data_IF_899166132748
#
_entry.id   IF_899166132748
#
_cell.length_a   1.000
_cell.length_b   1.000
_cell.length_c   1.000
_cell.angle_alpha   90.00
_cell.angle_beta   90.00
_cell.angle_gamma   90.00
#
_symmetry.space_group_name_H-M   'P 1'
#
loop_
_entity.id
_entity.type
_entity.pdbx_description
1 polymer ?
#
# COMPACT_ATOMS: atom_id res chain seq x y z
N UNK A 1 -2.19 0.18 -26.98
CA UNK A 1 -1.33 -0.43 -28.33
C UNK A 1 -0.87 -1.33 -28.34
N UNK A 2 -1.40 -2.04 -29.67
CA UNK A 2 -1.07 -3.41 -30.13
C UNK A 2 0.33 -3.67 -30.29
N UNK A 3 1.08 -2.98 -30.26
CA UNK A 3 2.70 -3.05 -30.65
C UNK A 3 3.33 -2.85 -29.40
N UNK A 4 2.84 -2.53 -28.03
CA UNK A 4 3.52 -2.74 -26.86
C UNK A 4 2.97 -3.78 -25.36
N UNK A 5 4.29 -3.72 -25.32
CA UNK A 5 4.35 -5.07 -24.31
C UNK A 5 5.01 -4.55 -22.86
N UNK A 6 4.43 -4.79 -21.63
CA UNK A 6 5.09 -3.88 -20.63
C UNK A 6 4.61 -5.18 -19.32
N UNK A 7 5.99 -5.32 -18.38
CA UNK A 7 5.46 -6.11 -17.09
C UNK A 7 5.96 -5.63 -16.02
N UNK A 8 4.98 -4.82 -15.30
CA UNK A 8 5.76 -3.58 -14.17
C UNK A 8 4.75 -4.26 -12.97
N UNK A 9 5.79 -4.84 -11.84
CA UNK A 9 5.42 -5.02 -11.13
C UNK A 9 5.54 -4.31 -9.75
N UNK A 10 4.94 -3.61 -9.01
CA UNK A 10 5.46 -2.49 -8.13
C UNK A 10 4.54 -3.00 -6.61
N UNK A 11 5.53 -2.60 -5.64
CA UNK A 11 4.93 -2.71 -4.37
C UNK A 11 4.66 -1.58 -3.47
N UNK A 12 3.36 -0.93 -3.61
CA UNK A 12 2.73 0.29 -2.66
C UNK A 12 3.27 0.12 -1.48
N UNK A 13 3.58 0.70 -0.61
CA UNK A 13 3.11 0.83 0.83
C UNK A 13 3.10 2.58 1.75
N UNK A 14 2.20 2.92 2.00
CA UNK A 14 1.64 4.10 3.10
C UNK A 14 1.36 3.73 3.97
N UNK A 15 1.11 4.69 4.57
CA UNK A 15 0.53 4.46 6.44
C UNK A 15 -0.33 5.38 6.59
N UNK A 16 -1.48 5.20 7.79
CA UNK A 16 -2.60 6.26 8.52
C UNK A 16 -1.83 7.02 9.56
N UNK A 17 -2.58 8.16 9.19
CA UNK A 17 -2.29 9.19 10.04
C UNK A 17 -3.40 9.20 11.52
N UNK A 18 -2.25 9.71 12.45
CA UNK A 18 -2.68 9.13 13.55
C UNK A 18 -2.86 7.61 14.29
N UNK A 19 -2.53 7.75 15.76
CA UNK A 19 -2.48 6.20 16.70
C UNK A 19 -4.18 5.96 16.28
N UNK A 20 -4.74 7.08 16.82
CA UNK A 20 -6.27 6.70 17.45
C UNK A 20 -7.34 6.19 16.03
N UNK A 21 -6.72 6.58 14.65
CA UNK A 21 -7.22 5.80 13.25
C UNK A 21 -6.78 4.43 13.06
N UNK A 22 -6.15 3.65 13.91
CA UNK A 22 -6.24 2.66 13.61
C UNK A 22 -6.91 1.48 13.41
N UNK A 23 -7.03 1.41 11.92
CA UNK A 23 -7.78 -0.20 11.35
C UNK A 23 -8.11 -1.39 11.82
N UNK A 24 -9.23 -1.86 12.43
CA UNK A 24 -9.96 -3.06 13.24
C UNK A 24 -9.66 -4.51 12.32
N UNK A 25 -9.20 -5.27 12.85
CA UNK A 25 -8.85 -6.43 11.59
C UNK A 25 -10.07 -6.71 10.96
N UNK A 26 -11.57 -6.48 11.99
CA UNK A 26 -12.71 -6.66 11.32
C UNK A 26 -13.45 -6.06 10.00
N UNK A 27 -12.48 -4.72 9.48
CA UNK A 27 -12.68 -3.80 8.92
C UNK A 27 -11.51 -4.19 7.50
N UNK A 28 -10.73 -4.88 7.85
CA UNK A 28 -9.75 -5.21 6.61
C UNK A 28 -10.55 -6.11 5.34
N UNK A 29 -11.03 -6.50 5.21
CA UNK A 29 -11.58 -7.09 4.19
C UNK A 29 -12.53 -6.11 3.57
N UNK A 30 -13.25 -5.23 3.53
CA UNK A 30 -14.27 -4.60 3.28
C UNK A 30 -13.56 -3.75 2.36
N UNK A 31 -11.84 -2.94 3.18
CA UNK A 31 -11.45 -1.94 2.88
C UNK A 31 -10.38 -2.45 1.75
N UNK A 32 -10.23 -3.68 1.67
CA UNK A 32 -9.06 -4.41 0.71
C UNK A 32 -9.87 -4.50 -0.11
N UNK A 33 -11.01 -5.15 -0.16
CA UNK A 33 -11.75 -5.23 -1.52
C UNK A 33 -12.02 -3.73 -2.74
N UNK A 34 -12.46 -2.69 -1.90
CA UNK A 34 -12.86 -1.34 -2.10
C UNK A 34 -11.57 -0.48 -2.96
N UNK A 35 -10.06 -1.06 -1.97
CA UNK A 35 -9.27 -0.86 -2.92
C UNK A 35 -8.75 -1.00 -4.02
N UNK A 36 -8.95 -2.72 -4.40
CA UNK A 36 -9.18 -3.77 -5.48
C UNK A 36 -9.53 -3.01 -5.92
N UNK A 37 -10.87 -2.68 -6.21
CA UNK A 37 -11.71 -1.99 -7.04
C UNK A 37 -11.33 -1.17 -7.85
N UNK A 38 -10.85 -0.22 -7.14
CA UNK A 38 -10.40 1.34 -7.46
C UNK A 38 -9.06 1.00 -8.30
N UNK A 39 -7.97 0.15 -8.16
CA UNK A 39 -7.41 -0.07 -9.22
C UNK A 39 -7.85 -1.00 -10.33
N UNK A 40 -8.82 -2.25 -10.20
CA UNK A 40 -9.83 -2.28 -10.74
C UNK A 40 -10.60 -1.58 -12.35
N UNK A 41 -10.82 -0.49 -11.76
CA UNK A 41 -11.10 0.68 -12.29
C UNK A 41 -10.62 1.23 -13.21
N UNK A 42 -9.08 1.39 -12.47
CA UNK A 42 -8.01 2.34 -13.40
C UNK A 42 -7.16 1.44 -14.24
N UNK A 43 -7.44 0.29 -14.64
CA UNK A 43 -7.00 -1.16 -15.46
C UNK A 43 -6.00 -1.37 -14.92
N UNK A 44 -5.72 -1.04 -13.90
CA UNK A 44 -4.71 -1.90 -13.15
C UNK A 44 -4.87 -3.45 -12.61
N UNK A 45 -4.02 -4.33 -12.00
CA UNK A 45 -4.35 -5.64 -11.34
C UNK A 45 -3.34 -5.41 -10.45
N UNK A 46 -4.36 -5.76 -9.07
CA UNK A 46 -3.89 -5.97 -8.10
C UNK A 46 -3.71 -7.89 -7.78
N UNK A 47 -2.11 -7.98 -7.34
CA UNK A 47 -1.95 -9.22 -7.08
C UNK A 47 -2.00 -9.75 -5.75
N UNK A 48 -1.66 -8.50 -4.80
CA UNK A 48 -1.17 -8.84 -3.55
C UNK A 48 -1.74 -7.47 -2.49
N UNK A 49 -2.18 -7.51 -1.03
CA UNK A 49 -2.83 -6.76 -0.47
C UNK A 49 -3.40 -7.24 1.00
N UNK A 50 -2.37 -6.63 1.63
CA UNK A 50 -3.16 -6.85 2.83
C UNK A 50 -2.97 -5.11 3.63
N UNK A 51 -3.51 -5.14 4.84
CA UNK A 51 -3.95 -3.49 5.47
C UNK A 51 -3.65 -4.37 6.99
N UNK A 52 -2.99 -3.56 7.32
CA UNK A 52 -2.46 -3.55 8.99
C UNK A 52 -2.87 -2.50 9.57
N UNK A 53 -3.17 -2.59 10.83
CA UNK A 53 -3.60 -1.29 11.83
C UNK A 53 -3.49 0.17 11.39
N UNK A 54 -2.15 -0.04 10.87
CA UNK A 54 -1.41 1.35 10.82
C UNK A 54 -0.75 1.77 9.32
N UNK A 55 -0.89 0.78 8.38
CA UNK A 55 -0.55 0.83 7.18
C UNK A 55 -0.97 0.04 6.18
N UNK A 56 -0.16 -0.26 4.65
CA UNK A 56 -1.19 -1.22 3.82
C UNK A 56 0.23 -1.32 2.80
N UNK A 57 -0.11 -2.39 2.49
CA UNK A 57 1.12 -2.95 1.10
C UNK A 57 0.16 -3.17 -0.18
N UNK A 58 0.47 -2.58 -1.00
CA UNK A 58 -0.07 -3.48 -2.48
C UNK A 58 0.81 -3.45 -3.36
N UNK A 59 0.43 -5.21 -3.67
CA UNK A 59 1.45 -5.16 -4.78
C UNK A 59 0.83 -5.23 -6.31
N UNK A 60 0.75 -4.98 -6.83
CA UNK A 60 0.06 -4.73 -8.40
C UNK A 60 0.88 -4.84 -9.47
N UNK A 61 0.26 -5.00 -10.65
CA UNK A 61 0.64 -5.47 -11.95
C UNK A 61 0.51 -3.69 -12.49
N UNK A 62 1.47 -3.34 -13.22
CA UNK A 62 0.97 -1.77 -13.55
C UNK A 62 0.81 -1.72 -15.37
N UNK A 63 -0.05 -1.87 -14.83
CA UNK A 63 -0.65 -1.94 -17.34
C UNK A 63 -1.25 -0.71 -17.61
N UNK A 64 -1.61 0.25 -17.24
CA UNK A 64 -1.84 1.16 -17.56
C UNK A 64 -1.68 2.51 -17.25
N UNK A 65 -0.21 2.59 -17.96
CA UNK A 65 0.82 3.50 -18.07
C UNK A 65 0.12 4.93 -18.31
N UNK A 66 -1.02 5.64 -18.42
CA UNK A 66 -1.44 6.51 -18.93
C UNK A 66 -1.80 7.35 -17.93
N UNK A 67 -2.06 6.54 -16.60
CA UNK A 67 -2.03 7.02 -15.41
C UNK A 67 -0.28 7.43 -14.59
N UNK A 68 -0.07 8.41 -14.40
CA UNK A 68 1.36 8.48 -13.27
C UNK A 68 0.97 7.60 -12.42
N UNK A 69 2.29 6.97 -11.73
CA UNK A 69 1.85 6.21 -10.06
C UNK A 69 1.79 7.51 -9.13
N UNK A 70 2.26 8.48 -9.12
CA UNK A 70 1.99 9.64 -8.20
C UNK A 70 0.03 10.02 -8.31
N UNK A 71 -0.61 9.82 -9.70
CA UNK A 71 -1.77 10.41 -9.42
C UNK A 71 -2.80 8.87 -9.64
N UNK A 72 -2.21 7.64 -9.23
CA UNK A 72 -2.93 6.66 -8.74
C UNK A 72 -2.91 6.53 -7.97
N UNK A 73 -1.61 6.90 -6.50
CA UNK A 73 -1.77 6.69 -5.40
C UNK A 73 -2.91 7.81 -5.00
N UNK A 74 -2.69 8.74 -5.35
CA UNK A 74 -3.58 9.91 -4.70
C UNK A 74 -5.34 9.27 -5.17
N UNK A 75 -5.78 8.79 -6.31
CA UNK A 75 -6.74 7.72 -6.64
C UNK A 75 -7.15 7.35 -5.16
N UNK A 76 -6.18 6.31 -4.97
CA UNK A 76 -6.57 5.35 -3.92
C UNK A 76 -7.10 5.85 -2.92
N UNK A 77 -5.88 7.03 -2.56
CA UNK A 77 -6.04 7.45 -0.81
C UNK A 77 -7.04 8.21 -0.63
N UNK A 78 -7.59 9.19 -1.86
CA UNK A 78 -8.76 10.04 -1.83
C UNK A 78 -9.99 9.29 -1.96
N UNK A 79 -10.19 8.35 -2.12
CA UNK A 79 -11.35 7.48 -2.88
C UNK A 79 -11.33 6.41 -1.58
N UNK A 80 -10.45 5.95 -1.02
CA UNK A 80 -10.66 5.14 0.11
C UNK A 80 -10.97 5.92 1.62
N UNK A 81 -9.84 7.23 1.71
CA UNK A 81 -10.41 8.18 2.59
C UNK A 81 -12.11 8.37 2.23
N UNK A 82 -12.50 8.50 1.46
CA UNK A 82 -13.80 8.89 1.47
C UNK A 82 -15.10 7.29 2.11
N UNK A 83 -14.35 6.58 1.76
CA UNK A 83 -14.94 5.43 2.16
C UNK A 83 -15.10 4.80 3.38
N UNK A 84 -13.86 5.29 4.33
CA UNK A 84 -13.62 4.72 5.05
C UNK A 84 -14.38 5.83 6.12
N UNK A 85 -14.50 7.05 5.56
CA UNK A 85 -15.28 8.04 6.65
C UNK A 85 -16.53 7.72 6.22
N UNK A 86 -17.08 7.70 5.00
CA UNK A 86 -18.69 7.42 4.77
C UNK A 86 -19.03 6.48 5.44
N UNK A 87 -18.52 5.62 5.55
CA UNK A 87 -18.95 4.35 6.29
C UNK A 87 -18.57 4.18 7.73
N UNK A 88 -18.32 5.12 7.82
CA UNK A 88 -17.85 5.27 9.69
C UNK A 88 -16.83 4.19 10.39
N UNK A 89 -16.14 3.56 9.53
CA UNK A 89 -15.23 2.51 9.53
C UNK A 89 -14.57 2.40 11.02
N UNK A 90 -13.67 3.90 10.92
CA UNK A 90 -12.78 4.58 12.15
C UNK A 90 -13.65 5.04 12.88
N UNK A 91 -13.20 5.43 14.20
CA UNK A 91 -13.75 6.28 15.40
C UNK A 91 -13.31 7.70 14.72
N UNK A 92 -13.71 8.75 14.80
CA UNK A 92 -13.48 10.30 13.76
C UNK A 92 -13.34 9.84 12.56
N UNK A 93 -12.35 10.88 12.16
CA UNK A 93 -11.97 11.03 11.10
C UNK A 93 -10.77 10.62 10.55
N UNK A 94 -10.96 9.85 9.25
CA UNK A 94 -9.93 8.86 8.88
C UNK A 94 -8.90 10.04 7.86
N UNK A 95 -7.85 9.90 7.65
CA UNK A 95 -6.33 10.33 6.59
C UNK A 95 -5.40 9.58 6.79
N UNK A 96 -5.68 9.30 5.30
CA UNK A 96 -3.32 8.82 5.11
C UNK A 96 -2.82 9.62 5.47
N UNK A 97 -1.22 9.01 5.96
CA UNK A 97 -0.41 10.07 5.77
C UNK A 97 0.15 10.48 4.26
N UNK A 98 0.83 11.57 4.29
CA UNK A 98 1.53 12.00 3.18
C UNK A 98 2.24 11.19 2.54
N UNK A 99 2.70 11.03 1.55
CA UNK A 99 3.58 10.53 1.08
C UNK A 99 3.62 8.43 0.83
N UNK A 100 4.22 8.03 0.11
CA UNK A 100 4.40 6.32 0.03
C UNK A 100 6.01 5.87 -0.55
N UNK A 101 5.51 4.66 -0.22
CA UNK A 101 7.31 4.23 -0.82
C UNK A 101 6.35 3.09 -1.96
N UNK A 102 7.39 2.85 -2.52
CA UNK A 102 7.07 2.48 -4.64
C UNK A 102 8.27 1.57 -4.57
N UNK A 103 8.50 0.43 -5.03
CA UNK A 103 9.48 -0.77 -4.88
C UNK A 103 9.41 -1.38 -6.43
N UNK A 104 9.93 -1.55 -6.90
CA UNK A 104 9.89 -2.46 -8.26
C UNK A 104 10.07 -3.59 -8.05
N UNK A 105 9.67 -4.96 -8.60
CA UNK A 105 10.09 -6.13 -8.92
C UNK A 105 10.11 -6.79 -9.86
N UNK A 106 11.41 -7.79 -10.41
CA UNK A 106 11.11 -9.09 -11.56
C UNK A 106 10.01 -9.95 -11.32
N UNK A 107 9.69 -10.26 -12.35
CA UNK A 107 8.78 -11.81 -12.63
C UNK A 107 9.25 -12.73 -11.40
N UNK A 108 10.52 -12.83 -11.66
CA UNK A 108 10.93 -14.44 -10.76
C UNK A 108 11.16 -13.81 -9.62
N UNK A 109 10.94 -12.44 -8.75
CA UNK A 109 10.26 -12.07 -7.52
C UNK A 109 8.78 -12.15 -6.89
N UNK A 110 7.78 -12.51 -8.43
CA UNK A 110 6.66 -12.53 -7.57
C UNK A 110 6.03 -13.22 -6.80
N UNK A 111 6.35 -14.68 -6.83
CA UNK A 111 5.55 -15.66 -5.39
C UNK A 111 6.47 -14.95 -4.49
N UNK A 112 7.40 -14.08 -4.08
CA UNK A 112 8.00 -14.47 -2.69
C UNK A 112 7.36 -13.34 -2.17
N UNK A 113 7.38 -11.95 -2.84
CA UNK A 113 6.67 -10.99 -2.73
C UNK A 113 5.75 -11.10 -2.10
N UNK A 114 4.64 -11.56 -3.10
CA UNK A 114 3.33 -12.19 -2.82
C UNK A 114 3.07 -13.06 -1.62
N UNK A 115 3.70 -14.12 -1.09
CA UNK A 115 4.02 -14.89 0.01
C UNK A 115 4.26 -13.41 1.31
N UNK A 116 5.12 -12.42 1.02
CA UNK A 116 5.31 -11.83 1.80
C UNK A 116 4.48 -10.93 2.61
N UNK A 117 3.86 -10.54 1.57
CA UNK A 117 2.21 -9.64 1.63
C UNK A 117 1.66 -9.86 2.67
N UNK A 118 1.10 -11.28 1.77
CA UNK A 118 0.14 -12.52 2.71
C UNK A 118 0.34 -12.86 4.01
N UNK A 119 1.75 -12.76 4.83
CA UNK A 119 2.27 -13.38 5.88
C UNK A 119 2.71 -11.78 6.83
N UNK A 120 2.16 -11.05 6.68
CA UNK A 120 2.14 -9.36 7.28
C UNK A 120 2.09 -9.66 8.84
N UNK A 121 1.03 -10.32 9.02
CA UNK A 121 0.55 -10.61 10.65
C UNK A 121 1.82 -11.42 11.31
N UNK A 122 2.36 -12.29 10.84
CA UNK A 122 3.38 -13.20 10.87
C UNK A 122 4.69 -12.37 11.33
N UNK A 123 5.20 -11.34 10.24
CA UNK A 123 6.27 -10.46 10.17
C UNK A 123 6.15 -9.53 11.22
N UNK A 124 4.65 -8.54 11.65
CA UNK A 124 4.64 -7.70 12.76
C UNK A 124 4.71 -7.73 14.12
N UNK A 125 4.86 -9.53 14.72
CA UNK A 125 5.11 -10.22 15.27
C UNK A 125 6.80 -10.44 15.79
N UNK A 126 7.35 -10.30 14.56
CA UNK A 126 9.13 -10.02 14.40
C UNK A 126 10.13 -9.02 14.96
N UNK A 127 9.19 -8.06 13.97
CA UNK A 127 10.05 -6.27 13.86
C UNK A 127 8.45 -5.10 13.23
N UNK A 128 8.93 -4.16 14.04
CA UNK A 128 7.88 -2.91 13.71
C UNK A 128 7.68 -2.61 12.01
N UNK A 129 7.01 -1.76 12.13
CA UNK A 129 6.79 -1.32 10.76
C UNK A 129 8.02 -0.22 10.51
N UNK A 130 8.50 0.40 11.37
CA UNK A 130 9.04 1.53 11.01
C UNK A 130 10.60 0.63 10.84
N UNK A 131 10.96 -0.76 11.21
CA UNK A 131 12.01 -1.37 10.95
C UNK A 131 11.79 -2.22 9.64
N UNK A 132 10.43 -2.28 9.24
CA UNK A 132 10.09 -2.88 7.81
C UNK A 132 10.61 -2.30 6.80
N UNK A 133 9.56 -1.09 7.00
CA UNK A 133 10.48 0.78 6.17
C UNK A 133 11.23 0.75 5.47
N UNK A 134 12.49 0.65 6.66
CA UNK A 134 14.02 1.17 6.81
C UNK A 134 14.83 -0.12 5.90
N UNK A 135 14.61 -1.41 6.27
CA UNK A 135 14.55 -2.40 5.23
C UNK A 135 14.27 -2.32 4.17
N UNK A 136 13.30 -1.75 3.43
CA UNK A 136 12.73 -1.63 2.41
C UNK A 136 13.61 -0.51 1.40
N UNK A 137 13.78 0.32 2.42
CA UNK A 137 14.64 1.78 1.47
C UNK A 137 15.95 1.09 1.62
N UNK A 138 16.44 0.59 2.64
CA UNK A 138 18.08 0.07 2.52
C UNK A 138 17.97 -0.80 1.36
N UNK A 139 17.02 -2.11 0.85
CA UNK A 139 17.32 -3.04 0.12
C UNK A 139 17.23 -2.06 -1.31
N UNK A 140 16.71 -1.43 -1.57
CA UNK A 140 16.55 -0.50 -2.58
C UNK A 140 17.49 0.76 -2.40
N UNK A 141 18.41 0.50 -1.94
CA UNK A 141 19.10 1.85 -2.03
C UNK A 141 19.10 3.25 -2.34
N UNK A 142 17.58 3.70 -1.54
CA UNK A 142 16.85 4.72 -1.97
C UNK A 142 17.47 5.64 -0.45
N UNK A 143 17.78 6.93 -1.15
CA UNK A 143 18.26 7.83 -0.21
C UNK A 143 16.95 8.70 0.81
N UNK A 144 16.76 8.63 1.77
CA UNK A 144 15.79 9.58 2.66
C UNK A 144 16.72 10.64 3.66
N UNK A 145 15.31 11.29 4.04
CA UNK A 145 15.58 12.16 5.36
C UNK A 145 15.03 11.63 7.05
N UNK A 146 14.97 11.59 7.64
CA UNK A 146 14.30 11.18 8.74
C UNK A 146 13.00 11.94 9.03
N UNK A 147 12.98 13.03 8.64
CA UNK A 147 11.87 13.82 8.77
C UNK A 147 10.74 14.23 7.50
N UNK A 148 11.04 13.55 6.62
CA UNK A 148 9.92 12.82 5.41
C UNK A 148 9.65 11.59 5.75
N UNK A 149 9.78 10.62 6.45
CA UNK A 149 9.86 9.63 6.74
C UNK A 149 8.57 9.17 7.28
N UNK A 150 6.96 8.12 7.14
CA UNK A 150 6.23 7.96 7.65
C UNK A 150 6.02 8.34 9.55
N UNK A 151 5.45 9.06 10.26
CA UNK A 151 5.46 8.47 11.51
C UNK A 151 4.76 7.53 12.17
N UNK A 152 5.44 6.62 12.82
CA UNK A 152 5.55 5.42 13.26
C UNK A 152 4.79 5.27 14.90
N UNK A 153 3.61 4.27 14.95
CA UNK A 153 3.43 4.12 16.42
C UNK A 153 3.45 2.72 16.75
N UNK A 154 4.40 1.86 16.48
CA UNK A 154 5.06 0.77 16.99
C UNK A 154 5.97 0.74 17.44
#
# INVERSE_FOLDING_TARGET
>A
MPNTYTQIYIQLVFATKGRENKIRSEARDEIEKYITGIFTNKDQKVIAIYLNPDHIHIFFSYKNLKITLPDLVKVVKTESTNFINENKIVRGKFYWQEGYGAFSYAKSQKDVVTKYILRQEEHHKKRSFKQEYLDLLNKFEIEFKNEYLFEFYD
#
